data_IF_919016540217
#
_entry.id   IF_919016540217
#
_cell.length_a   1.000
_cell.length_b   1.000
_cell.length_c   1.000
_cell.angle_alpha   90.00
_cell.angle_beta   90.00
_cell.angle_gamma   90.00
#
_symmetry.space_group_name_H-M   'P 1'
#
loop_
_entity.id
_entity.type
_entity.pdbx_description
1 polymer ?
#
# COMPACT_ATOMS: atom_id res chain seq x y z
N UNK A 1 -23.35 -50.69 42.45
CA UNK A 1 -22.69 -50.72 40.85
C UNK A 1 -22.76 -48.99 40.62
N UNK A 2 -21.98 -48.44 40.73
CA UNK A 2 -21.82 -46.89 40.15
C UNK A 2 -20.62 -46.27 40.53
N UNK A 3 -19.65 -46.88 40.01
CA UNK A 3 -18.28 -46.57 40.30
C UNK A 3 -17.37 -46.67 38.76
N UNK A 4 -18.37 -46.45 37.30
CA UNK A 4 -17.45 -47.10 36.26
C UNK A 4 -17.53 -45.50 35.03
N UNK A 5 -18.05 -44.22 35.65
CA UNK A 5 -18.00 -43.63 34.49
C UNK A 5 -17.00 -42.90 34.43
N UNK A 6 -16.05 -42.73 35.58
CA UNK A 6 -15.08 -41.63 35.61
C UNK A 6 -13.30 -42.18 35.23
N UNK A 7 -13.67 -43.52 35.48
CA UNK A 7 -12.38 -44.51 34.61
C UNK A 7 -12.28 -45.00 32.82
N UNK A 8 -13.41 -44.54 32.29
CA UNK A 8 -13.62 -44.50 31.17
C UNK A 8 -13.07 -43.06 30.51
N UNK A 9 -13.36 -42.57 30.97
CA UNK A 9 -12.28 -41.08 30.71
C UNK A 9 -10.66 -40.77 30.83
N UNK A 10 -10.22 -41.80 31.41
CA UNK A 10 -8.52 -42.27 31.46
C UNK A 10 -8.26 -43.46 30.50
N UNK A 11 -8.98 -43.69 29.60
CA UNK A 11 -8.70 -44.74 28.78
C UNK A 11 -7.84 -44.39 27.76
N UNK A 12 -6.61 -44.91 27.24
CA UNK A 12 -5.28 -44.49 26.54
C UNK A 12 -6.35 -43.67 24.92
N UNK A 13 -7.27 -44.46 24.63
CA UNK A 13 -8.03 -43.53 23.59
C UNK A 13 -8.91 -42.35 23.59
N UNK A 14 -9.26 -42.26 25.00
CA UNK A 14 -10.10 -40.92 25.52
C UNK A 14 -8.78 -40.07 26.04
N UNK A 15 -7.57 -39.93 26.06
CA UNK A 15 -6.81 -39.37 26.47
C UNK A 15 -6.38 -38.53 25.21
N UNK A 16 -6.19 -39.35 24.18
CA UNK A 16 -6.13 -38.68 22.72
C UNK A 16 -7.28 -37.87 22.53
N UNK A 17 -8.08 -38.11 22.88
CA UNK A 17 -9.44 -37.66 21.93
C UNK A 17 -9.00 -36.22 23.03
N UNK A 18 -9.10 -35.74 24.35
CA UNK A 18 -8.84 -35.07 25.25
C UNK A 18 -7.63 -34.09 24.86
N UNK A 19 -6.48 -34.45 24.37
CA UNK A 19 -5.84 -34.03 24.03
C UNK A 19 -5.45 -33.40 22.08
N UNK A 20 -6.29 -34.11 21.50
CA UNK A 20 -6.65 -33.35 20.12
C UNK A 20 -7.71 -32.04 20.39
N UNK A 21 -8.62 -32.13 21.22
CA UNK A 21 -9.26 -31.13 21.23
C UNK A 21 -8.97 -30.20 22.13
N UNK A 22 -7.95 -30.21 22.75
CA UNK A 22 -7.14 -29.19 23.55
C UNK A 22 -6.73 -28.68 22.51
N UNK A 23 -6.19 -29.14 21.45
CA UNK A 23 -4.71 -28.65 20.69
C UNK A 23 -5.73 -27.47 19.73
N UNK A 24 -6.98 -28.31 19.76
CA UNK A 24 -7.69 -27.51 18.67
C UNK A 24 -8.37 -26.16 19.19
N UNK A 25 -8.68 -25.76 19.71
CA UNK A 25 -9.24 -24.94 21.07
C UNK A 25 -7.87 -24.15 21.12
N UNK A 26 -6.51 -24.62 21.59
CA UNK A 26 -5.41 -23.82 21.66
C UNK A 26 -5.53 -23.15 20.13
N UNK A 27 -5.21 -23.42 19.33
CA UNK A 27 -4.96 -23.31 17.80
C UNK A 27 -6.32 -22.32 17.47
N UNK A 28 -7.31 -22.35 17.71
CA UNK A 28 -8.53 -21.55 17.21
C UNK A 28 -8.26 -20.47 17.95
N UNK A 29 -8.31 -20.60 19.25
CA UNK A 29 -7.90 -18.92 19.64
C UNK A 29 -6.61 -18.39 19.89
N UNK A 30 -4.89 -19.03 19.27
CA UNK A 30 -4.41 -18.66 18.82
C UNK A 30 -4.14 -17.78 17.35
N UNK A 31 -4.84 -18.50 16.60
CA UNK A 31 -5.50 -17.88 15.21
C UNK A 31 -6.09 -16.59 15.77
N UNK A 32 -7.14 -15.74 16.26
CA UNK A 32 -8.46 -15.11 16.84
C UNK A 32 -6.66 -14.12 17.12
N UNK A 33 -6.20 -14.36 18.11
CA UNK A 33 -5.39 -13.50 18.82
C UNK A 33 -3.86 -12.90 17.56
N UNK A 34 -3.74 -13.78 17.08
CA UNK A 34 -2.66 -13.52 15.64
C UNK A 34 -3.68 -12.95 15.07
N UNK A 35 -5.11 -12.51 14.36
CA UNK A 35 -5.63 -11.97 13.66
C UNK A 35 -5.64 -10.35 14.31
N UNK A 36 -6.17 -10.36 15.96
CA UNK A 36 -6.20 -9.17 16.55
C UNK A 36 -4.74 -8.11 16.52
N UNK A 37 -3.71 -8.82 16.72
CA UNK A 37 -2.56 -8.57 17.09
C UNK A 37 -1.81 -7.82 14.84
N UNK A 38 -2.75 -8.49 14.72
CA UNK A 38 -2.67 -8.30 12.77
C UNK A 38 -3.12 -6.96 12.91
N UNK A 39 -4.25 -7.03 13.18
CA UNK A 39 -5.09 -5.31 12.89
C UNK A 39 -4.14 -4.28 13.80
N UNK A 40 -3.59 -4.83 14.74
CA UNK A 40 -3.46 -3.63 15.41
C UNK A 40 -1.76 -2.81 14.73
N UNK A 41 -1.41 -3.88 13.84
CA UNK A 41 -0.39 -3.54 13.35
C UNK A 41 -0.34 -3.07 12.25
N UNK A 42 -1.42 -3.55 11.06
CA UNK A 42 -1.72 -2.71 9.86
C UNK A 42 -2.16 -1.46 10.51
N UNK A 43 -2.54 -1.36 11.34
CA UNK A 43 -3.27 0.36 11.67
C UNK A 43 -2.00 1.06 11.80
N UNK A 44 -1.14 1.02 12.21
CA UNK A 44 0.21 1.66 12.12
C UNK A 44 1.02 2.43 10.91
N UNK A 45 1.02 0.76 9.70
CA UNK A 45 1.38 0.72 8.76
C UNK A 45 0.17 1.32 8.02
N UNK A 46 -1.02 1.46 7.66
CA UNK A 46 -1.64 2.49 7.06
C UNK A 46 -1.78 3.77 7.51
N UNK A 47 -1.45 4.27 8.84
CA UNK A 47 -1.25 5.92 9.10
C UNK A 47 -0.20 6.35 8.35
N UNK A 48 1.22 5.48 7.81
CA UNK A 48 2.05 5.94 7.29
C UNK A 48 1.71 6.38 6.11
N UNK A 49 1.50 5.01 5.32
CA UNK A 49 1.53 4.47 3.86
C UNK A 49 0.58 6.26 3.41
N UNK A 50 -0.72 6.30 4.22
CA UNK A 50 -1.77 7.57 4.03
C UNK A 50 -1.34 8.69 4.11
N UNK A 51 0.23 9.30 5.12
CA UNK A 51 0.29 10.59 4.53
C UNK A 51 1.43 9.94 3.80
N UNK A 52 1.95 9.05 3.38
CA UNK A 52 3.06 9.54 1.92
C UNK A 52 2.01 9.50 0.66
N UNK A 53 1.03 8.70 0.76
CA UNK A 53 -0.24 8.98 -0.47
C UNK A 53 -0.60 10.26 -0.46
N UNK A 54 -0.68 10.83 0.82
CA UNK A 54 -1.43 12.31 0.42
C UNK A 54 -0.36 13.31 -0.05
N UNK A 55 1.01 12.90 0.20
CA UNK A 55 2.45 14.06 -0.08
C UNK A 55 2.15 13.55 -1.74
N UNK A 56 2.15 12.07 -2.10
CA UNK A 56 2.30 11.70 -3.75
C UNK A 56 1.25 12.38 -4.50
N UNK A 57 0.02 12.64 -4.18
CA UNK A 57 -0.86 13.80 -4.51
C UNK A 57 -1.10 15.03 -4.72
N UNK A 58 -0.08 15.56 -3.55
CA UNK A 58 0.01 17.03 -3.76
C UNK A 58 1.26 17.02 -4.24
N UNK A 59 2.39 16.17 -4.58
CA UNK A 59 3.22 16.31 -5.17
C UNK A 59 2.73 16.26 -7.24
N UNK A 60 2.09 15.38 -6.95
CA UNK A 60 1.64 15.49 -8.40
C UNK A 60 0.39 16.06 -9.10
N UNK A 61 0.04 16.68 -8.30
CA UNK A 61 -0.64 17.97 -8.33
C UNK A 61 -0.06 19.02 -8.27
N UNK A 62 1.05 19.27 -7.76
CA UNK A 62 1.89 20.44 -7.71
C UNK A 62 2.74 20.60 -9.32
N UNK A 63 3.16 19.24 -9.78
CA UNK A 63 3.63 19.17 -11.12
C UNK A 63 2.92 19.31 -12.05
N UNK A 64 1.56 18.63 -11.99
CA UNK A 64 0.60 18.86 -13.17
C UNK A 64 0.61 21.04 -13.48
N UNK A 65 0.34 22.01 -11.93
CA UNK A 65 0.59 22.50 -12.10
C UNK A 65 2.27 23.60 -12.75
N UNK A 66 2.58 22.99 -12.08
CA UNK A 66 4.14 23.60 -12.71
C UNK A 66 4.47 23.01 -14.13
N UNK A 67 3.82 21.95 -14.83
CA UNK A 67 4.11 21.37 -16.05
C UNK A 67 3.25 22.33 -17.42
N UNK A 68 1.76 23.10 -16.75
CA UNK A 68 1.04 24.17 -17.27
C UNK A 68 1.99 25.21 -17.57
N UNK A 69 2.33 25.25 -16.00
CA UNK A 69 3.11 26.98 -16.16
C UNK A 69 4.60 26.96 -17.44
N UNK A 70 5.52 25.42 -17.20
CA UNK A 70 6.04 25.56 -17.73
C UNK A 70 6.00 24.68 -19.11
N UNK A 71 5.25 25.11 -19.55
CA UNK A 71 4.67 24.77 -21.40
C UNK A 71 6.04 25.60 -21.65
N UNK A 72 6.75 25.77 -22.84
CA UNK A 72 7.82 26.00 -23.57
C UNK A 72 7.03 27.72 -24.36
N UNK A 73 6.07 27.62 -24.03
CA UNK A 73 5.29 29.46 -23.59
C UNK A 73 6.49 30.25 -23.43
N UNK A 74 6.77 30.44 -22.24
CA UNK A 74 7.51 30.95 -21.28
C UNK A 74 8.95 31.64 -22.17
N UNK A 75 9.66 30.67 -22.08
CA UNK A 75 10.96 30.54 -23.08
C UNK A 75 10.90 30.91 -24.44
N UNK A 76 9.49 30.60 -25.61
CA UNK A 76 8.83 30.86 -26.63
C UNK A 76 9.02 32.52 -26.69
N UNK A 77 7.74 33.17 -25.56
CA UNK A 77 8.04 34.57 -24.98
C UNK A 77 9.20 35.13 -25.19
N UNK A 78 9.73 34.56 -24.52
CA UNK A 78 11.45 35.83 -24.20
C UNK A 78 12.14 35.34 -24.87
N UNK A 79 11.97 34.89 -25.95
CA UNK A 79 12.71 34.32 -27.03
C UNK A 79 12.19 35.43 -28.16
N UNK A 80 11.10 35.62 -28.56
CA UNK A 80 10.37 36.38 -29.10
C UNK A 80 10.41 37.96 -28.88
N UNK A 81 10.36 37.94 -27.67
CA UNK A 81 10.69 39.48 -26.94
C UNK A 81 11.56 40.53 -26.93
N UNK A 82 13.18 38.87 -26.30
CA UNK A 82 14.08 39.88 -26.34
C UNK A 82 15.42 39.10 -27.30
N UNK A 83 14.74 38.17 -28.16
CA UNK A 83 15.41 38.53 -29.37
C UNK A 83 15.30 38.43 -30.77
N UNK A 84 14.09 38.90 -30.76
CA UNK A 84 13.49 39.13 -31.94
C UNK A 84 12.97 37.89 -32.98
N UNK A 85 13.00 36.84 -31.92
CA UNK A 85 13.06 35.32 -33.14
C UNK A 85 11.04 35.43 -33.92
N UNK A 86 11.37 35.16 -34.70
CA UNK A 86 10.17 35.24 -35.16
C UNK A 86 9.72 33.47 -35.64
N UNK A 87 8.86 32.68 -35.48
CA UNK A 87 8.61 31.29 -36.03
C UNK A 87 8.64 31.43 -37.80
N UNK A 88 9.88 30.63 -37.91
CA UNK A 88 10.01 30.17 -39.03
C UNK A 88 9.07 29.72 -39.90
N UNK A 89 8.20 29.88 -40.96
CA UNK A 89 7.70 29.13 -41.76
C UNK A 89 8.37 28.13 -42.46
N UNK A 90 7.46 27.01 -42.78
CA UNK A 90 8.04 25.67 -43.09
C UNK A 90 8.93 25.64 -44.52
N UNK A 91 9.53 26.93 -45.16
CA UNK A 91 10.29 26.80 -46.06
C UNK A 91 11.54 26.95 -46.20
N UNK A 92 12.20 27.73 -44.33
CA UNK A 92 13.08 28.19 -43.92
C UNK A 92 13.94 27.01 -42.89
N UNK A 93 13.68 26.10 -43.14
CA UNK A 93 14.29 24.80 -42.49
C UNK A 93 15.33 24.25 -43.51
N UNK A 94 16.69 24.53 -42.94
CA UNK A 94 18.10 24.04 -43.39
C UNK A 94 18.69 22.95 -42.63
N UNK A 95 18.60 22.28 -43.09
CA UNK A 95 18.72 20.97 -42.34
C UNK A 95 20.37 20.40 -42.53
N UNK A 96 21.10 20.87 -41.54
CA UNK A 96 22.79 20.58 -41.89
C UNK A 96 22.87 19.30 -41.63
N UNK A 97 23.04 18.20 -42.72
CA UNK A 97 23.39 17.16 -42.89
C UNK A 97 22.78 15.89 -42.74
#
# INVERSE_FOLDING_TARGET
MIKKPISMLFDRKNQMVGILLLLIVISGASVSFTAYKNRQLHNQLKTVQDQRNRAQVEWGRLLLEYSTLTTPARIEKLAMERLNMEMPAAGQIITVN
#
